data_IF_690033983411
#
_entry.id   IF_690033983411
#
_cell.length_a   1.000
_cell.length_b   1.000
_cell.length_c   1.000
_cell.angle_alpha   90.00
_cell.angle_beta   90.00
_cell.angle_gamma   90.00
#
_symmetry.space_group_name_H-M   'P 1'
#
loop_
_entity.id
_entity.type
_entity.pdbx_description
1 polymer ?
#
# COMPACT_ATOMS: atom_id res chain seq x y z
N UNK A 1 2.74 13.96 14.41
CA UNK A 1 3.12 12.37 13.89
C UNK A 1 2.75 11.21 14.02
N UNK A 2 1.78 10.82 14.71
CA UNK A 2 0.88 9.84 15.11
C UNK A 2 -0.31 9.58 13.82
N UNK A 3 -0.85 10.50 13.49
CA UNK A 3 -1.77 10.49 11.96
C UNK A 3 -0.83 10.08 10.45
N UNK A 4 0.04 10.52 10.57
CA UNK A 4 1.16 9.59 9.28
C UNK A 4 1.53 8.69 9.57
N UNK A 5 1.64 8.26 10.89
CA UNK A 5 2.42 7.15 11.26
C UNK A 5 0.95 6.04 10.73
N UNK A 6 -0.08 6.16 11.71
CA UNK A 6 -1.31 5.56 11.58
C UNK A 6 -2.02 5.66 10.02
N UNK A 7 -1.69 6.56 9.48
CA UNK A 7 -2.07 6.45 7.95
C UNK A 7 -0.79 5.29 7.02
N UNK A 8 0.17 5.74 7.13
CA UNK A 8 1.26 4.87 6.51
C UNK A 8 1.11 3.22 6.86
N UNK A 9 0.77 2.87 8.14
CA UNK A 9 0.50 1.74 8.60
C UNK A 9 -0.39 1.16 8.01
N UNK A 10 -2.44 1.33 7.70
CA UNK A 10 -3.02 1.50 7.20
C UNK A 10 -2.53 1.59 5.31
N UNK A 11 -2.09 2.11 5.00
CA UNK A 11 -1.67 1.69 3.31
C UNK A 11 -0.72 0.34 3.77
N UNK A 12 -0.01 0.48 4.15
CA UNK A 12 0.88 -1.32 4.49
C UNK A 12 0.10 -2.41 4.36
N UNK A 13 -1.42 -2.03 5.39
CA UNK A 13 -2.34 -3.15 5.41
C UNK A 13 -3.13 -3.43 4.38
N UNK A 14 -3.47 -2.61 3.64
CA UNK A 14 -4.20 -2.49 2.57
C UNK A 14 -3.33 -3.13 1.43
N UNK A 15 -1.83 -2.68 0.99
CA UNK A 15 -1.17 -3.13 0.12
C UNK A 15 -1.06 -4.77 -0.02
N UNK A 16 -1.06 -5.16 1.68
CA UNK A 16 -1.07 -6.42 1.77
C UNK A 16 -2.16 -7.03 1.84
N UNK A 17 -3.13 -6.55 1.56
CA UNK A 17 -4.82 -6.98 1.49
C UNK A 17 -4.93 -7.18 -0.01
N UNK A 18 -3.68 -6.84 -1.21
CA UNK A 18 -4.10 -5.81 -2.52
C UNK A 18 -4.07 -7.57 -3.11
N UNK A 19 -3.74 -8.42 -2.77
CA UNK A 19 -4.05 -9.78 -3.44
C UNK A 19 -5.81 -10.23 -3.17
N UNK A 20 -6.22 -10.01 -2.46
CA UNK A 20 -7.82 -10.59 -2.39
C UNK A 20 -8.56 -9.27 -2.47
N UNK A 21 -8.12 -7.96 -1.96
CA UNK A 21 -8.93 -6.74 -2.02
C UNK A 21 -8.06 -5.52 -2.72
N UNK A 22 -8.46 -5.17 -3.97
CA UNK A 22 -7.24 -4.04 -4.81
C UNK A 22 -7.60 -3.16 -3.94
N UNK A 23 -5.82 -2.52 -3.59
CA UNK A 23 -5.65 -1.56 -2.57
C UNK A 23 -6.29 -0.32 -3.17
N UNK A 24 -6.31 0.19 -4.88
CA UNK A 24 -7.34 1.02 -5.18
C UNK A 24 -8.96 1.41 -4.66
N UNK A 25 -9.52 -0.19 -4.76
CA UNK A 25 -10.91 0.25 -3.80
C UNK A 25 -10.70 -0.02 -2.74
N UNK A 26 -9.91 -0.38 -1.96
CA UNK A 26 -10.13 -0.38 -0.20
C UNK A 26 -9.37 1.04 0.04
N UNK A 27 -8.59 1.60 -0.26
CA UNK A 27 -8.29 3.14 0.20
C UNK A 27 -9.80 4.08 -0.14
N UNK A 28 -10.80 4.02 -1.01
CA UNK A 28 -11.90 4.79 -0.08
C UNK A 28 -12.36 4.56 1.01
N UNK A 29 -12.55 3.14 1.38
CA UNK A 29 -13.20 2.73 2.72
C UNK A 29 -12.47 3.78 4.12
N UNK A 30 -11.66 4.66 3.86
CA UNK A 30 -10.65 5.58 4.27
C UNK A 30 -11.71 6.49 4.87
N UNK A 31 -12.50 7.12 3.91
CA UNK A 31 -13.09 8.08 3.36
C UNK A 31 -14.99 7.88 3.45
N UNK A 32 -15.24 6.63 3.54
CA UNK A 32 -16.56 6.16 3.82
C UNK A 32 -17.15 6.10 5.23
N UNK A 33 -18.26 6.04 5.47
CA UNK A 33 -18.92 6.38 6.64
C UNK A 33 -18.84 4.67 7.20
N UNK A 34 -18.08 4.04 8.61
CA UNK A 34 -17.74 2.63 8.50
C UNK A 34 -19.62 1.90 8.89
N UNK A 35 -18.84 0.71 8.47
CA UNK A 35 -20.41 -0.11 8.45
C UNK A 35 -20.43 -1.26 9.60
N UNK A 36 -21.13 -1.51 10.06
CA UNK A 36 -21.04 -2.13 11.61
C UNK A 36 -21.79 -3.92 10.88
N UNK A 37 -21.40 -4.53 11.65
CA UNK A 37 -22.08 -5.92 10.94
C UNK A 37 -23.55 -5.81 10.78
N UNK A 38 -24.30 -5.67 11.69
CA UNK A 38 -25.27 -5.58 11.59
C UNK A 38 -26.15 -5.03 10.59
N UNK A 39 -25.63 -4.01 10.05
CA UNK A 39 -25.89 -3.07 8.80
C UNK A 39 -25.83 -3.91 7.61
N UNK A 40 -24.71 -5.12 7.39
CA UNK A 40 -24.91 -5.82 6.42
C UNK A 40 -26.17 -6.64 6.14
N UNK A 41 -27.53 -7.02 7.07
CA UNK A 41 -28.60 -7.15 6.83
C UNK A 41 -29.90 -6.40 6.41
N UNK A 42 -29.17 -5.20 6.63
CA UNK A 42 -30.06 -4.17 6.17
C UNK A 42 -30.02 -3.44 4.70
N UNK A 43 -30.59 -4.16 3.39
CA UNK A 43 -30.87 -3.64 2.21
C UNK A 43 -30.63 -2.14 2.15
N UNK A 44 -31.38 -1.08 2.74
CA UNK A 44 -31.70 0.59 2.46
C UNK A 44 -29.93 0.75 3.05
N UNK A 45 -29.99 0.58 4.36
CA UNK A 45 -28.61 1.28 4.74
C UNK A 45 -27.47 1.00 3.84
N UNK A 46 -27.24 -0.89 3.32
CA UNK A 46 -26.34 -1.15 2.37
C UNK A 46 -26.46 -0.55 0.87
N UNK A 47 -27.62 -0.07 0.47
CA UNK A 47 -27.82 0.78 -0.30
C UNK A 47 -27.36 1.81 -0.77
N UNK A 48 -27.67 2.90 0.35
CA UNK A 48 -27.48 4.22 0.96
C UNK A 48 -25.54 3.94 0.94
N UNK A 49 -25.03 3.71 1.66
CA UNK A 49 -23.58 3.00 1.44
C UNK A 49 -22.97 2.67 0.15
N UNK A 50 -23.62 2.04 -0.53
CA UNK A 50 -23.03 1.55 -2.08
C UNK A 50 -23.51 2.85 -2.88
N UNK A 51 -24.09 4.27 -2.60
CA UNK A 51 -24.34 5.24 -3.55
C UNK A 51 -23.30 5.90 -2.99
N UNK A 52 -22.64 5.93 -2.01
CA UNK A 52 -21.58 7.00 -1.50
C UNK A 52 -20.55 6.64 -1.97
N UNK A 53 -20.09 5.13 -1.94
CA UNK A 53 -19.02 4.40 -2.68
C UNK A 53 -18.91 4.44 -4.15
N UNK A 54 -20.21 4.51 -5.03
CA UNK A 54 -19.48 4.50 -5.99
C UNK A 54 -19.88 5.89 -6.86
N UNK A 55 -20.05 6.86 -5.84
CA UNK A 55 -19.68 8.40 -6.43
C UNK A 55 -18.53 8.81 -6.12
N UNK A 56 -17.93 7.79 -4.82
CA UNK A 56 -16.26 7.75 -4.57
C UNK A 56 -15.37 7.39 -5.93
N UNK A 57 -15.81 6.32 -6.63
CA UNK A 57 -15.18 5.40 -7.32
C UNK A 57 -15.46 6.32 -8.62
N UNK A 58 -16.33 6.65 -8.85
CA UNK A 58 -16.47 7.67 -10.26
C UNK A 58 -15.21 9.28 -10.03
N UNK A 59 -15.47 9.77 -8.85
CA UNK A 59 -14.14 10.37 -9.07
C UNK A 59 -12.60 9.72 -9.36
N UNK A 60 -12.54 8.49 -9.03
CA UNK A 60 -11.08 8.23 -8.94
C UNK A 60 -11.11 7.43 -10.65
N UNK A 61 -11.72 7.19 -11.61
CA UNK A 61 -12.35 6.43 -12.88
C UNK A 61 -10.66 7.12 -13.58
N UNK A 62 -9.97 6.46 -13.98
CA UNK A 62 -8.76 6.74 -15.02
C UNK A 62 -9.15 6.34 -16.50
N UNK A 63 -8.73 6.83 -17.35
CA UNK A 63 -9.24 6.09 -18.66
C UNK A 63 -8.65 5.18 -19.40
N UNK A 64 -9.78 4.09 -19.19
CA UNK A 64 -9.70 2.65 -19.71
C UNK A 64 -10.23 1.38 -18.27
N UNK A 65 -10.50 2.21 -17.22
CA UNK A 65 -10.54 1.60 -16.00
C UNK A 65 -11.94 1.86 -15.69
N UNK A 66 -13.19 1.22 -15.96
CA UNK A 66 -14.24 1.67 -14.99
C UNK A 66 -14.59 0.84 -14.11
N UNK A 67 -15.14 1.46 -13.30
CA UNK A 67 -15.61 0.57 -11.68
C UNK A 67 -17.13 1.00 -11.60
N UNK A 68 -17.72 -0.72 -11.23
CA UNK A 68 -19.62 -0.68 -11.09
C UNK A 68 -19.52 -1.26 -9.32
N UNK A 69 -20.13 -0.30 -8.96
CA UNK A 69 -20.59 -0.71 -8.04
C UNK A 69 -22.25 -1.75 -7.71
N UNK A 70 -22.37 -2.62 -7.15
CA UNK A 70 -23.43 -3.10 -6.92
C UNK A 70 -23.40 -3.94 -5.48
N UNK A 71 -24.65 -4.36 -5.12
CA UNK A 71 -25.05 -5.08 -3.91
C UNK A 71 -25.58 -6.47 -4.13
N UNK A 72 -24.50 -7.63 -3.54
CA UNK A 72 -25.01 -9.24 -3.90
C UNK A 72 -24.90 -9.62 -2.38
N UNK A 73 -26.52 -10.55 -2.70
CA UNK A 73 -27.33 -10.73 -1.86
C UNK A 73 -26.60 -12.42 -1.81
N UNK A 74 -25.69 -12.22 -0.19
CA UNK A 74 -26.16 -13.66 0.32
C UNK A 74 -26.99 -14.24 1.53
N UNK A 75 -27.73 -15.49 0.51
CA UNK A 75 -29.16 -15.90 0.70
C UNK A 75 -29.58 -16.48 1.96
N UNK A 76 -28.03 -17.25 2.15
CA UNK A 76 -27.84 -17.96 3.23
C UNK A 76 -27.78 -17.57 4.70
N UNK A 77 -27.07 -16.41 4.44
CA UNK A 77 -26.66 -15.58 5.88
C UNK A 77 -27.83 -13.92 5.98
N UNK A 78 -28.71 -14.09 4.86
CA UNK A 78 -29.62 -12.60 5.02
C UNK A 78 -28.70 -11.50 5.14
N UNK A 79 -27.88 -11.43 3.75
CA UNK A 79 -26.67 -10.21 4.26
C UNK A 79 -26.67 -9.51 2.76
N UNK A 80 -26.53 -8.21 2.48
CA UNK A 80 -26.50 -7.43 1.44
C UNK A 80 -24.41 -7.27 1.37
N UNK A 81 -23.92 -8.23 0.04
CA UNK A 81 -22.79 -7.71 0.63
C UNK A 81 -22.21 -6.47 -0.61
N UNK A 82 -21.34 -4.92 -0.52
CA UNK A 82 -20.78 -4.69 -1.76
C UNK A 82 -19.87 -5.28 -2.62
N UNK A 83 -20.51 -5.20 -4.25
CA UNK A 83 -19.12 -6.13 -4.79
C UNK A 83 -19.25 -5.27 -6.04
N UNK A 84 -17.79 -5.08 -6.54
CA UNK A 84 -17.24 -4.35 -7.48
C UNK A 84 -17.25 -4.90 -8.92
N UNK A 85 -17.62 -4.48 -9.78
CA UNK A 85 -16.90 -5.32 -11.24
C UNK A 85 -16.12 -3.90 -11.61
N UNK A 86 -14.76 -4.22 -11.69
CA UNK A 86 -13.48 -4.02 -12.68
C UNK A 86 -13.71 -4.10 -14.19
N UNK A 87 -13.62 -3.14 -14.95
CA UNK A 87 -14.04 -3.66 -16.58
C UNK A 87 -12.66 -2.79 -17.02
N UNK A 88 -11.34 -3.31 -17.36
CA UNK A 88 -10.09 -3.23 -17.63
C UNK A 88 -10.40 -4.03 -19.50
N UNK A 89 -9.68 -3.26 -20.45
CA UNK A 89 -9.96 -3.47 -21.84
C UNK A 89 -10.78 -4.64 -22.34
N UNK A 90 -12.10 -4.79 -21.57
CA UNK A 90 -13.01 -5.63 -22.17
C UNK A 90 -12.59 -6.79 -21.34
N UNK A 91 -12.18 -7.20 -20.73
CA UNK A 91 -12.31 -7.76 -19.29
C UNK A 91 -12.84 -7.67 -18.07
N UNK A 92 -14.26 -7.87 -17.48
CA UNK A 92 -14.64 -7.48 -16.22
C UNK A 92 -13.94 -8.65 -15.55
N UNK A 93 -13.60 -8.30 -13.89
CA UNK A 93 -13.48 -8.99 -13.12
C UNK A 93 -14.18 -8.30 -11.93
N UNK A 94 -14.37 -9.21 -10.49
CA UNK A 94 -15.71 -9.56 -9.89
C UNK A 94 -15.20 -9.39 -8.45
N UNK A 95 -15.24 -8.24 -7.30
CA UNK A 95 -14.24 -7.96 -6.03
C UNK A 95 -15.59 -7.68 -4.95
N UNK A 96 -15.59 -9.09 -4.88
CA UNK A 96 -17.12 -9.15 -3.22
C UNK A 96 -16.44 -8.31 -1.86
N UNK A 97 -16.30 -7.23 -1.45
CA UNK A 97 -15.92 -7.40 -0.18
C UNK A 97 -17.20 -8.09 0.90
N UNK A 98 -16.85 -9.60 1.55
CA UNK A 98 -17.42 -10.40 2.43
C UNK A 98 -17.39 -9.80 3.81
N UNK A 99 -18.24 -10.59 4.10
CA UNK A 99 -18.60 -10.18 5.91
C UNK A 99 -17.55 -10.25 6.64
N UNK A 100 -16.24 -11.20 6.44
CA UNK A 100 -14.86 -11.66 6.92
C UNK A 100 -14.07 -10.17 6.61
N UNK A 101 -14.02 -9.68 5.84
CA UNK A 101 -13.26 -8.14 5.79
C UNK A 101 -14.15 -6.84 6.71
N UNK A 102 -15.45 -7.20 6.25
CA UNK A 102 -15.70 -5.93 7.73
C UNK A 102 -15.96 -6.63 9.05
N UNK A 103 -15.49 -7.99 9.47
CA UNK A 103 -15.48 -8.36 11.00
C UNK A 103 -14.05 -8.21 11.39
N UNK A 104 -13.00 -8.06 10.33
CA UNK A 104 -11.74 -8.01 10.18
C UNK A 104 -11.47 -6.82 11.41
N UNK A 105 -9.68 -7.60 12.17
CA UNK A 105 -9.06 -6.08 12.59
C UNK A 105 -8.74 -5.04 11.41
N UNK A 106 -8.54 -5.65 10.15
CA UNK A 106 -7.85 -4.30 9.35
C UNK A 106 -8.69 -3.57 8.94
N UNK A 107 -10.02 -4.06 8.61
CA UNK A 107 -11.37 -2.96 8.40
C UNK A 107 -11.10 -1.74 9.81
N UNK A 108 -10.86 -2.83 11.02
CA UNK A 108 -11.35 -2.02 12.01
C UNK A 108 -9.84 -0.79 11.86
N UNK A 109 -8.73 -1.06 11.48
CA UNK A 109 -7.90 -0.11 11.80
C UNK A 109 -8.47 1.31 10.62
N UNK A 110 -8.68 0.84 9.28
CA UNK A 110 -9.27 1.61 8.30
C UNK A 110 -10.17 2.51 8.78
N UNK A 111 -11.15 2.04 9.22
CA UNK A 111 -12.41 3.04 10.21
C UNK A 111 -12.02 4.10 10.90
N UNK A 112 -10.96 3.32 12.28
CA UNK A 112 -10.42 4.22 12.72
C UNK A 112 -9.71 5.39 12.64
N UNK A 113 -9.05 5.18 11.55
CA UNK A 113 -8.18 6.25 10.48
C UNK A 113 -9.45 6.97 9.90
N UNK A 114 -10.26 6.99 9.59
CA UNK A 114 -11.37 7.53 8.72
C UNK A 114 -11.64 8.51 9.67
N UNK A 115 -12.00 7.33 10.91
CA UNK A 115 -12.74 8.64 11.72
C UNK A 115 -11.76 10.11 12.38
N UNK A 116 -10.80 9.54 12.70
CA UNK A 116 -9.37 10.71 12.65
C UNK A 116 -9.38 11.85 11.70
N UNK A 117 -9.38 11.24 10.36
CA UNK A 117 -9.23 12.10 8.96
C UNK A 117 -10.62 12.52 9.10
N UNK A 118 -12.10 12.36 9.11
CA UNK A 118 -12.91 12.87 8.70
C UNK A 118 -13.25 14.17 9.55
N UNK A 119 -12.80 14.47 10.76
CA UNK A 119 -12.92 14.94 11.98
C UNK A 119 -11.79 16.68 11.15
N UNK A 120 -10.71 15.94 10.50
CA UNK A 120 -10.01 16.92 9.65
C UNK A 120 -10.17 17.90 8.32
N UNK A 121 -10.09 17.10 7.68
CA UNK A 121 -10.53 17.28 6.17
C UNK A 121 -12.24 18.21 5.80
N UNK A 122 -12.27 19.18 6.15
CA UNK A 122 -13.38 20.10 5.83
C UNK A 122 -13.33 20.41 4.54
N UNK A 123 -14.45 20.93 3.91
CA UNK A 123 -14.79 21.74 2.90
C UNK A 123 -13.45 22.94 2.71
N UNK A 124 -12.35 23.28 1.74
CA UNK A 124 -11.66 24.10 2.07
C UNK A 124 -10.39 23.62 3.06
N UNK A 125 -10.14 22.46 3.27
CA UNK A 125 -8.92 22.14 3.87
C UNK A 125 -7.46 22.20 3.33
N UNK A 126 -6.68 22.59 3.51
CA UNK A 126 -4.88 22.97 3.07
C UNK A 126 -3.99 22.30 3.90
N UNK A 127 -3.29 21.83 2.88
CA UNK A 127 -1.48 21.46 3.41
C UNK A 127 -0.82 23.15 3.66
N UNK A 128 0.04 23.64 4.41
CA UNK A 128 0.68 24.54 4.02
C UNK A 128 2.54 24.04 5.04
N UNK A 129 3.43 24.28 3.87
CA UNK A 129 4.57 23.88 4.61
C UNK A 129 5.34 25.05 4.16
N UNK A 130 5.95 25.90 5.42
CA UNK A 130 6.63 27.22 5.17
C UNK A 130 5.79 28.03 4.73
N UNK A 131 5.83 29.26 3.85
CA UNK A 131 5.11 29.96 2.96
C UNK A 131 4.38 29.51 1.66
N UNK A 132 4.63 27.93 1.54
CA UNK A 132 3.82 27.73 0.10
C UNK A 132 2.39 27.08 1.37
N UNK A 133 1.18 26.83 0.51
CA UNK A 133 -0.04 26.52 0.50
C UNK A 133 -0.81 25.88 -0.61
N UNK A 134 -1.24 24.82 -0.46
CA UNK A 134 -2.04 24.34 -1.23
C UNK A 134 -3.56 22.95 -0.82
N UNK A 135 -4.29 23.53 -1.42
CA UNK A 135 -5.54 23.17 -1.42
C UNK A 135 -5.90 21.62 -1.37
N UNK A 136 -6.50 20.82 -0.34
CA UNK A 136 -6.03 19.63 -0.53
C UNK A 136 -7.76 19.23 -0.42
N UNK A 137 -8.34 17.78 -0.86
CA UNK A 137 -9.56 17.16 -0.40
C UNK A 137 -9.50 15.77 -0.06
N UNK A 138 -8.14 14.94 0.10
CA UNK A 138 -7.21 13.78 0.44
C UNK A 138 -6.53 14.01 0.99
N UNK A 139 -6.50 12.92 2.40
CA UNK A 139 -5.24 12.94 3.24
C UNK A 139 -3.59 12.25 2.28
N UNK A 140 -4.20 11.55 1.69
CA UNK A 140 -3.03 10.98 0.49
C UNK A 140 -2.31 11.98 -0.47
N UNK A 141 -3.07 13.01 -0.48
CA UNK A 141 -2.73 14.46 -1.74
C UNK A 141 -1.74 15.23 -0.58
N UNK A 142 -2.36 15.64 0.43
CA UNK A 142 -1.64 16.28 1.50
C UNK A 142 -0.20 15.64 1.82
N UNK A 143 -0.21 14.80 2.24
CA UNK A 143 1.25 14.13 2.71
C UNK A 143 1.89 13.52 1.25
N UNK A 144 1.42 13.14 0.31
CA UNK A 144 2.39 12.74 -0.70
C UNK A 144 2.67 14.98 -1.04
N UNK A 145 2.14 15.87 -1.23
CA UNK A 145 2.30 17.48 -1.53
C UNK A 145 3.91 17.67 -0.64
N UNK A 146 3.27 17.00 0.79
CA UNK A 146 4.33 17.33 1.99
C UNK A 146 5.49 16.86 1.78
N UNK A 147 5.40 15.63 1.43
CA UNK A 147 6.85 14.83 1.38
C UNK A 147 7.75 15.05 -0.12
N UNK A 148 7.12 16.05 -0.93
CA UNK A 148 7.45 16.48 -2.44
C UNK A 148 8.31 17.47 -2.20
N UNK A 149 7.82 18.56 -1.18
CA UNK A 149 7.87 19.69 -0.77
C UNK A 149 9.20 19.75 0.12
N UNK A 150 9.65 18.63 0.85
CA UNK A 150 11.03 18.11 1.44
C UNK A 150 11.63 17.60 1.19
N UNK A 151 11.41 17.03 -0.17
CA UNK A 151 12.28 16.69 -1.04
C UNK A 151 13.42 16.95 -1.93
N UNK A 152 12.71 18.45 -2.26
CA UNK A 152 12.76 19.60 -4.26
C UNK A 152 14.12 19.90 -3.27
N UNK A 153 14.49 20.72 -2.25
CA UNK A 153 15.59 20.60 -1.73
C UNK A 153 16.99 19.80 -1.77
N UNK A 154 16.83 18.31 -0.97
CA UNK A 154 17.53 17.77 -0.98
C UNK A 154 18.21 16.71 -2.13
N UNK A 155 19.13 16.56 -3.04
CA UNK A 155 19.68 15.36 -3.72
C UNK A 155 20.07 14.31 -3.23
N UNK A 156 19.10 13.45 -3.18
CA UNK A 156 19.41 11.94 -2.76
C UNK A 156 20.32 11.57 -3.73
N UNK A 157 21.73 10.20 -3.40
CA UNK A 157 22.54 9.86 -4.15
C UNK A 157 22.28 8.61 -3.17
N UNK A 158 22.27 7.50 -4.13
CA UNK A 158 22.20 5.82 -4.27
C UNK A 158 23.84 5.55 -4.16
N UNK A 159 24.91 5.24 -3.78
CA UNK A 159 25.78 4.51 -3.73
C UNK A 159 25.64 2.76 -4.04
N UNK A 160 25.30 2.63 -5.29
CA UNK A 160 25.45 1.18 -5.81
C UNK A 160 26.81 0.27 -5.61
N UNK A 161 27.79 1.11 -5.38
CA UNK A 161 29.69 0.36 -5.30
C UNK A 161 30.44 1.03 -4.49
N UNK A 162 31.01 0.37 -4.39
CA UNK A 162 32.12 1.38 -2.84
C UNK A 162 33.14 2.03 -3.61
N UNK A 163 33.27 1.94 -5.19
CA UNK A 163 33.77 2.64 -6.20
C UNK A 163 33.19 4.07 -6.34
N UNK A 164 32.11 4.34 -6.62
CA UNK A 164 31.46 5.56 -6.17
C UNK A 164 32.15 6.81 -5.21
N UNK A 165 32.62 6.19 -4.27
CA UNK A 165 32.73 7.18 -2.85
C UNK A 165 34.00 7.69 -3.02
N UNK A 166 34.37 9.01 -2.63
CA UNK A 166 35.25 9.42 -2.00
C UNK A 166 36.49 8.58 -1.40
N UNK A 167 37.82 8.57 -1.33
CA UNK A 167 38.39 7.59 0.01
C UNK A 167 38.22 8.27 1.26
N UNK A 168 37.97 9.31 1.51
CA UNK A 168 37.10 10.53 3.37
C UNK A 168 36.28 9.54 3.18
N UNK A 169 35.01 9.80 2.43
CA UNK A 169 33.59 9.10 2.38
C UNK A 169 33.84 7.67 3.11
N UNK A 170 34.32 6.83 1.86
CA UNK A 170 34.70 5.48 2.51
C UNK A 170 35.06 5.40 3.94
N UNK A 171 36.34 5.98 4.23
CA UNK A 171 36.89 5.95 5.49
C UNK A 171 35.82 5.88 6.67
N UNK A 172 35.26 7.50 6.59
CA UNK A 172 34.40 7.84 7.50
C UNK A 172 32.76 7.27 7.52
N UNK A 173 32.77 6.59 6.58
CA UNK A 173 31.42 6.32 6.88
C UNK A 173 31.39 4.59 7.20
N UNK A 174 32.59 3.88 6.60
CA UNK A 174 32.40 2.93 6.51
C UNK A 174 33.62 1.76 7.23
N UNK A 175 34.50 2.64 7.24
CA UNK A 175 35.54 1.70 7.69
C UNK A 175 36.05 2.47 9.52
N UNK A 176 35.82 3.76 9.52
CA UNK A 176 36.29 4.10 10.69
C UNK A 176 35.84 3.46 11.90
N UNK A 177 36.78 2.56 13.44
CA UNK A 177 36.27 1.84 14.30
C UNK A 177 34.90 2.90 15.22
N UNK A 178 34.75 4.10 15.17
CA UNK A 178 33.72 4.54 16.31
C UNK A 178 32.52 4.89 15.48
N UNK A 179 31.92 4.71 14.28
CA UNK A 179 31.00 4.99 13.67
C UNK A 179 30.67 4.16 12.51
N UNK A 180 31.41 2.69 12.01
CA UNK A 180 31.20 1.85 11.79
C UNK A 180 30.19 0.60 11.96
N UNK A 181 28.94 0.36 11.36
CA UNK A 181 28.15 -0.96 11.35
C UNK A 181 28.75 -2.57 11.06
N UNK A 182 29.78 -3.10 11.59
CA UNK A 182 29.50 -4.41 11.54
C UNK A 182 28.85 -5.27 11.41
N UNK A 183 28.81 -6.37 10.61
CA UNK A 183 27.52 -7.83 10.79
C UNK A 183 28.74 -8.68 11.24
N UNK A 184 28.63 -9.41 12.21
CA UNK A 184 29.20 -10.90 12.49
C UNK A 184 28.56 -11.77 11.76
N UNK A 185 29.06 -12.38 10.92
CA UNK A 185 28.67 -14.13 10.04
C UNK A 185 28.62 -14.92 10.87
N UNK A 186 27.55 -16.15 11.19
CA UNK A 186 27.60 -16.94 11.66
C UNK A 186 27.82 -18.25 10.59
N UNK A 187 27.43 -18.96 11.70
CA UNK A 187 27.84 -20.78 10.39
C UNK A 187 26.62 -21.48 9.79
N UNK A 188 25.30 -20.65 9.93
CA UNK A 188 24.31 -20.94 9.03
C UNK A 188 24.27 -19.91 8.34
N UNK A 189 24.98 -18.81 8.07
CA UNK A 189 25.01 -17.84 6.89
C UNK A 189 26.00 -18.26 5.81
N UNK A 190 27.01 -19.04 6.74
CA UNK A 190 28.07 -19.65 5.71
C UNK A 190 27.15 -20.68 4.83
N UNK A 191 26.46 -21.36 5.69
CA UNK A 191 25.52 -22.81 5.27
C UNK A 191 24.82 -21.90 4.11
N UNK A 192 23.90 -21.30 4.46
CA UNK A 192 22.88 -19.82 3.35
C UNK A 192 23.24 -19.95 1.93
N UNK A 193 24.83 -19.19 2.68
CA UNK A 193 25.66 -18.57 0.91
C UNK A 193 26.02 -19.85 0.25
N UNK A 194 26.55 -20.90 1.01
CA UNK A 194 26.69 -22.31 0.03
C UNK A 194 25.69 -22.78 -1.04
N UNK A 195 24.46 -22.87 -0.44
CA UNK A 195 23.58 -23.33 -0.90
C UNK A 195 22.60 -22.67 -2.10
N UNK A 196 23.06 -20.90 -2.10
CA UNK A 196 22.65 -20.43 -2.85
C UNK A 196 23.85 -20.31 -3.97
N UNK A 197 24.93 -20.31 -3.43
CA UNK A 197 26.00 -20.49 -4.66
C UNK A 197 25.99 -21.72 -5.25
N UNK A 198 25.51 -22.84 -4.89
CA UNK A 198 25.25 -24.16 -5.37
C UNK A 198 24.17 -24.10 -6.61
N UNK A 199 22.79 -23.49 -5.70
CA UNK A 199 21.86 -23.34 -6.37
C UNK A 199 22.17 -22.29 -8.08
N UNK A 200 22.86 -21.12 -8.20
CA UNK A 200 23.01 -20.33 -9.40
C UNK A 200 23.91 -20.44 -10.34
N UNK A 201 25.26 -21.30 -9.48
CA UNK A 201 26.93 -21.51 -9.79
C UNK A 201 26.87 -23.71 -10.47
N UNK A 202 25.89 -24.23 -9.54
CA UNK A 202 25.95 -25.31 -10.11
C UNK A 202 25.47 -25.92 -11.44
N UNK A 203 25.65 -26.90 -11.51
CA UNK A 203 25.53 -27.98 -12.57
C UNK A 203 24.09 -28.20 -13.02
N UNK A 204 23.23 -28.18 -12.50
CA UNK A 204 21.35 -28.08 -12.47
C UNK A 204 20.81 -26.69 -12.47
N UNK A 205 20.23 -27.21 -13.89
CA UNK A 205 19.69 -26.38 -14.67
C UNK A 205 18.08 -25.74 -13.95
N UNK A 206 17.56 -27.00 -13.47
CA UNK A 206 16.18 -26.58 -13.18
C UNK A 206 16.00 -25.76 -12.05
N UNK A 207 17.09 -26.06 -10.44
CA UNK A 207 17.12 -25.26 -9.08
C UNK A 207 17.38 -24.00 -9.97
N UNK A 208 18.28 -23.80 -10.46
CA UNK A 208 18.36 -22.06 -10.60
C UNK A 208 17.64 -21.13 -11.69
N UNK A 209 16.28 -22.41 -12.36
CA UNK A 209 16.03 -21.33 -13.31
C UNK A 209 14.52 -21.37 -12.36
N UNK A 210 13.74 -22.11 -11.05
CA UNK A 210 13.31 -22.02 -10.43
C UNK A 210 13.23 -20.57 -9.22
N UNK A 211 14.42 -20.55 -8.94
CA UNK A 211 15.05 -19.46 -8.16
C UNK A 211 14.92 -18.28 -8.90
N UNK A 212 15.16 -18.08 -10.12
CA UNK A 212 14.83 -16.92 -11.13
C UNK A 212 13.85 -16.45 -11.03
N UNK A 213 12.79 -17.56 -11.55
CA UNK A 213 11.40 -17.36 -11.18
C UNK A 213 10.38 -16.65 -10.21
N UNK A 214 11.06 -17.60 -9.26
CA UNK A 214 10.46 -17.01 -7.95
C UNK A 214 10.54 -15.69 -7.56
N UNK A 215 12.01 -15.62 -7.91
CA UNK A 215 12.76 -14.22 -7.01
C UNK A 215 12.35 -13.24 -8.42
N UNK A 216 12.32 -13.21 -9.70
CA UNK A 216 12.07 -11.80 -10.87
C UNK A 216 11.23 -10.75 -9.91
N UNK A 217 9.90 -11.48 -9.38
CA UNK A 217 8.96 -9.71 -9.34
C UNK A 217 9.10 -9.77 -7.68
N UNK A 218 10.34 -10.19 -6.90
CA UNK A 218 10.58 -9.48 -6.04
C UNK A 218 11.61 -8.01 -6.16
N UNK A 219 12.09 -8.20 -7.04
CA UNK A 219 13.43 -7.30 -6.95
C UNK A 219 12.72 -5.85 -7.22
N UNK A 220 12.63 -5.11 -6.37
CA UNK A 220 11.79 -3.75 -6.82
C UNK A 220 12.70 -2.36 -6.85
N UNK A 221 13.93 -2.69 -6.68
CA UNK A 221 14.92 -1.62 -6.25
C UNK A 221 16.17 -1.66 -6.89
N UNK A 222 16.52 -2.08 -8.34
CA UNK A 222 17.89 -2.84 -9.16
C UNK A 222 18.07 -1.24 -9.69
N UNK A 223 16.82 -0.49 -10.20
CA UNK A 223 17.77 0.68 -11.06
C UNK A 223 16.73 2.35 -11.07
N UNK A 224 16.35 2.29 -9.67
CA UNK A 224 15.76 3.51 -9.58
C UNK A 224 16.70 4.39 -8.94
#
# INVERSE_FOLDING_TARGET
EKLVNDFRMVMKTLKRLSRLYPQELTEHFVYLPPVAMEQLSDHAAMQDWLAKFDERLRVGEKSGLVYKASLREDRERNVWLPEVELISHGLSNYVTFNRDFFGSNDYKTVTALGAQISTLLEEGAYVQRGERKKPVTEFKEALAWLMAESTKRHTIQRYKGLGEMNPDQLWETTMDPSVRRMLKVTIEDAIAADQIFNTLMGDAVEPRRDFIEANALAVSNLDF
#
